data_IF_974105357905
#
_entry.id   IF_974105357905
#
_cell.length_a   1.000
_cell.length_b   1.000
_cell.length_c   1.000
_cell.angle_alpha   90.00
_cell.angle_beta   90.00
_cell.angle_gamma   90.00
#
_symmetry.space_group_name_H-M   'P 1'
#
loop_
_entity.id
_entity.type
_entity.pdbx_description
1 polymer ?
#
# COMPACT_ATOMS: atom_id res chain seq x y z
N UNK A 1 8.34 26.24 20.24
CA UNK A 1 8.50 25.31 19.89
C UNK A 1 7.92 24.67 18.92
N UNK A 2 6.99 25.06 18.26
CA UNK A 2 5.83 24.50 16.76
C UNK A 2 7.13 24.95 15.50
N UNK A 3 7.88 26.07 15.72
CA UNK A 3 8.94 26.20 14.65
C UNK A 3 10.19 25.09 14.56
N UNK A 4 10.51 24.62 15.56
CA UNK A 4 11.20 23.74 15.98
C UNK A 4 11.02 22.12 15.34
N UNK A 5 10.03 21.95 15.42
CA UNK A 5 8.99 20.77 14.63
C UNK A 5 8.77 21.04 12.96
N UNK A 6 8.21 22.20 12.54
CA UNK A 6 8.63 22.01 11.50
C UNK A 6 9.84 22.16 10.44
N UNK A 7 11.11 22.84 10.94
CA UNK A 7 12.28 22.40 11.10
C UNK A 7 12.39 21.08 10.69
N UNK A 8 12.11 20.55 11.98
CA UNK A 8 12.79 18.51 12.09
C UNK A 8 11.67 18.28 10.68
N UNK A 9 10.64 18.13 10.63
CA UNK A 9 9.44 18.28 9.49
C UNK A 9 10.32 18.38 8.04
N UNK A 10 11.10 19.55 7.49
CA UNK A 10 11.68 19.90 6.52
C UNK A 10 13.14 19.61 6.90
N UNK A 11 13.92 19.76 7.51
CA UNK A 11 14.81 18.80 7.83
C UNK A 11 15.14 16.67 6.90
N UNK A 12 13.86 16.55 7.67
CA UNK A 12 13.56 15.46 7.19
C UNK A 12 12.88 14.89 5.68
N UNK A 13 12.22 16.46 5.44
CA UNK A 13 11.82 16.13 3.89
C UNK A 13 12.45 16.34 2.84
N UNK A 14 14.04 16.56 2.99
CA UNK A 14 14.98 17.41 2.11
C UNK A 14 15.22 16.13 0.86
N UNK A 15 15.21 14.28 1.35
CA UNK A 15 15.06 13.67 0.13
C UNK A 15 13.92 13.05 0.02
N UNK A 16 12.97 12.66 1.48
CA UNK A 16 11.67 12.08 1.34
C UNK A 16 10.57 12.35 0.87
N UNK A 17 10.16 13.45 1.36
CA UNK A 17 8.70 13.81 1.62
C UNK A 17 8.32 15.35 0.27
N UNK A 18 9.61 16.02 -0.29
CA UNK A 18 8.63 16.60 -1.73
C UNK A 18 9.69 15.78 -2.40
N UNK A 19 9.54 14.74 -2.76
CA UNK A 19 10.23 14.00 -4.45
C UNK A 19 9.17 14.93 -5.37
N UNK A 20 9.59 15.94 -5.59
CA UNK A 20 9.03 16.59 -7.10
C UNK A 20 9.65 15.80 -8.15
N UNK A 21 10.59 14.67 -8.01
CA UNK A 21 10.63 13.68 -8.82
C UNK A 21 9.70 12.79 -9.45
N UNK A 22 8.44 12.46 -8.98
CA UNK A 22 7.29 11.97 -9.43
C UNK A 22 6.99 12.30 -10.88
N UNK A 23 6.49 13.86 -11.30
CA UNK A 23 6.15 13.81 -12.01
C UNK A 23 6.85 14.84 -13.93
N UNK A 24 7.94 14.46 -13.98
CA UNK A 24 8.93 15.00 -14.94
C UNK A 24 9.14 13.88 -15.53
N UNK A 25 9.07 12.33 -14.63
CA UNK A 25 9.85 11.29 -15.29
C UNK A 25 8.26 10.57 -15.49
N UNK A 26 7.17 10.71 -15.33
CA UNK A 26 5.80 10.38 -15.30
C UNK A 26 5.21 9.99 -16.67
N UNK A 27 5.49 8.64 -17.18
CA UNK A 27 4.71 8.80 -18.85
C UNK A 27 3.04 9.32 -18.76
N UNK A 28 2.63 10.10 -19.77
CA UNK A 28 1.54 10.73 -20.07
C UNK A 28 0.69 9.43 -20.58
N UNK A 29 1.19 8.38 -21.47
CA UNK A 29 0.60 7.38 -22.31
C UNK A 29 0.29 5.99 -22.29
N UNK A 30 -0.06 6.12 -20.53
CA UNK A 30 -0.73 4.43 -20.10
C UNK A 30 -1.65 4.25 -20.96
N UNK A 31 -1.98 2.95 -22.05
CA UNK A 31 -2.87 2.68 -22.68
C UNK A 31 -3.68 1.97 -21.78
N UNK A 32 -4.72 2.22 -22.45
CA UNK A 32 -5.82 2.11 -21.79
C UNK A 32 -6.29 0.63 -22.10
N UNK A 33 -7.04 0.32 -21.07
CA UNK A 33 -8.10 -1.62 -21.66
C UNK A 33 -8.42 -1.36 -22.74
N UNK A 34 -7.97 -1.27 -23.96
CA UNK A 34 -8.94 -0.81 -25.23
C UNK A 34 -10.07 -2.21 -25.60
N UNK A 35 -9.81 -3.62 -24.85
CA UNK A 35 -9.57 -5.45 -25.10
C UNK A 35 -11.24 -5.36 -24.16
N UNK A 36 -12.13 -5.32 -25.50
CA UNK A 36 -13.15 -5.23 -25.08
C UNK A 36 -13.68 -7.03 -23.94
N UNK A 37 -12.76 -7.89 -24.57
CA UNK A 37 -12.84 -9.30 -23.50
C UNK A 37 -12.09 -9.12 -22.32
N UNK A 38 -11.05 -8.58 -22.19
CA UNK A 38 -10.53 -7.71 -20.46
C UNK A 38 -11.81 -7.21 -19.76
N UNK A 39 -12.34 -5.85 -20.16
CA UNK A 39 -13.23 -5.41 -19.80
C UNK A 39 -14.72 -6.28 -19.52
N UNK A 40 -14.73 -6.90 -20.01
CA UNK A 40 -15.74 -8.06 -19.53
C UNK A 40 -15.50 -8.70 -18.78
N UNK A 41 -13.77 -9.90 -18.57
CA UNK A 41 -13.72 -10.14 -17.40
C UNK A 41 -13.62 -9.48 -16.08
N UNK A 42 -13.24 -8.50 -16.21
CA UNK A 42 -13.24 -7.48 -14.80
C UNK A 42 -14.46 -7.17 -15.16
N UNK A 43 -15.44 -6.76 -15.33
CA UNK A 43 -16.59 -6.97 -15.20
C UNK A 43 -17.13 -7.96 -14.67
N UNK A 44 -16.87 -8.94 -15.26
CA UNK A 44 -17.66 -10.24 -14.09
C UNK A 44 -17.03 -10.53 -12.92
N UNK A 45 -15.63 -10.16 -12.89
CA UNK A 45 -14.80 -10.41 -11.57
C UNK A 45 -15.27 -9.66 -10.55
N UNK A 46 -15.94 -8.37 -11.14
CA UNK A 46 -16.21 -7.15 -10.10
C UNK A 46 -17.42 -7.33 -9.46
N UNK A 47 -18.49 -7.91 -10.56
CA UNK A 47 -19.56 -8.51 -10.06
C UNK A 47 -19.56 -9.80 -8.87
N UNK A 48 -18.77 -10.54 -9.08
CA UNK A 48 -18.58 -11.20 -7.92
C UNK A 48 -17.63 -11.02 -6.70
N UNK A 49 -16.67 -10.29 -6.86
CA UNK A 49 -16.22 -10.00 -5.58
C UNK A 49 -16.86 -8.78 -4.73
N UNK A 50 -17.89 -8.05 -5.07
CA UNK A 50 -18.94 -7.39 -4.36
C UNK A 50 -18.60 -6.30 -4.03
N UNK A 51 -17.58 -5.71 -5.61
CA UNK A 51 -17.19 -4.21 -5.40
C UNK A 51 -18.39 -3.15 -4.96
N UNK A 52 -18.30 -1.73 -4.78
CA UNK A 52 -19.11 -0.94 -5.01
C UNK A 52 -20.41 -0.61 -5.99
N UNK A 53 -21.33 -0.35 -5.44
CA UNK A 53 -22.32 -0.22 -6.65
C UNK A 53 -22.67 0.91 -7.07
N UNK A 54 -23.64 1.28 -7.90
CA UNK A 54 -23.24 2.58 -8.83
C UNK A 54 -23.30 3.50 -7.76
N UNK A 55 -24.22 3.55 -7.48
CA UNK A 55 -24.44 4.66 -6.24
C UNK A 55 -23.31 4.81 -4.96
N UNK A 56 -22.55 3.99 -4.82
CA UNK A 56 -21.10 3.80 -3.79
C UNK A 56 -20.12 4.00 -4.75
N UNK A 57 -20.55 3.94 -6.17
CA UNK A 57 -19.08 4.33 -6.97
C UNK A 57 -19.24 5.93 -7.22
N UNK A 58 -20.79 6.85 -7.43
CA UNK A 58 -20.68 8.43 -7.49
C UNK A 58 -20.16 8.18 -6.35
N UNK A 59 -20.32 7.83 -5.20
CA UNK A 59 -19.50 8.59 -3.93
C UNK A 59 -17.90 8.47 -3.50
N UNK A 60 -17.80 6.91 -3.81
CA UNK A 60 -16.13 7.23 -4.23
C UNK A 60 -15.39 8.13 -5.23
N UNK A 61 -15.69 8.78 -6.32
CA UNK A 61 -15.35 9.65 -7.28
C UNK A 61 -15.36 10.55 -5.96
N UNK A 62 -17.17 11.07 -5.49
CA UNK A 62 -16.90 12.33 -5.21
C UNK A 62 -15.96 12.45 -4.26
N UNK A 63 -16.03 11.33 -2.80
CA UNK A 63 -15.33 11.50 -2.05
C UNK A 63 -13.85 11.26 -2.23
N UNK A 64 -12.88 10.93 -3.12
CA UNK A 64 -11.93 10.68 -3.97
C UNK A 64 -11.19 11.88 -4.26
N UNK A 65 -12.07 12.73 -5.15
CA UNK A 65 -12.21 14.69 -5.50
C UNK A 65 -11.99 15.50 -4.47
N UNK A 66 -12.99 15.12 -2.84
CA UNK A 66 -12.77 15.91 -2.01
C UNK A 66 -11.13 15.66 -1.11
N UNK A 67 -11.16 14.49 -0.71
CA UNK A 67 -9.65 13.81 -0.54
C UNK A 67 -8.19 14.56 -1.18
N UNK A 68 -8.56 14.43 -3.12
CA UNK A 68 -7.27 15.60 -3.45
C UNK A 68 -7.59 16.62 -2.91
N UNK A 69 -8.63 17.35 -3.38
CA UNK A 69 -8.72 18.96 -3.49
C UNK A 69 -8.21 19.22 -2.22
N UNK A 70 -8.46 18.96 -0.91
CA UNK A 70 -8.26 19.05 0.61
C UNK A 70 -7.15 18.94 0.94
N UNK A 71 -6.08 17.78 0.48
CA UNK A 71 -5.14 17.38 0.92
C UNK A 71 -3.80 18.50 -0.85
N UNK A 72 -4.77 19.20 -1.30
CA UNK A 72 -3.88 19.92 -2.45
C UNK A 72 -3.26 20.82 -1.87
N UNK A 73 -2.26 21.56 -3.01
CA UNK A 73 -1.02 23.21 -2.40
C UNK A 73 -2.32 24.38 -2.79
N UNK A 74 -3.49 24.04 -3.50
CA UNK A 74 -3.91 25.28 -3.74
C UNK A 74 -5.54 24.15 -3.57
N UNK A 75 -6.09 23.79 -2.21
CA UNK A 75 -7.27 23.22 -2.01
C UNK A 75 -8.63 24.42 -2.36
N UNK A 76 -9.67 23.69 -3.12
CA UNK A 76 -11.16 24.22 -3.02
C UNK A 76 -11.57 23.62 -2.06
N UNK A 77 -12.20 24.94 -1.93
CA UNK A 77 -13.67 24.65 -0.63
C UNK A 77 -14.93 24.16 -0.94
N UNK A 78 -14.98 24.87 -2.36
CA UNK A 78 -16.38 24.04 -3.13
C UNK A 78 -16.47 22.79 -3.23
N UNK A 79 -14.91 22.19 -3.45
CA UNK A 79 -14.88 20.54 -4.00
C UNK A 79 -14.65 20.05 -2.42
N UNK A 80 -14.32 20.29 -1.67
CA UNK A 80 -13.74 19.73 0.20
C UNK A 80 -14.61 20.45 0.87
N UNK A 81 -16.02 20.15 0.97
CA UNK A 81 -17.12 20.86 1.73
C UNK A 81 -16.40 20.82 3.33
N UNK A 82 -16.83 21.14 4.05
CA UNK A 82 -16.80 21.00 5.59
C UNK A 82 -17.67 20.00 6.40
N UNK A 83 -17.21 18.83 7.16
CA UNK A 83 -18.38 17.61 7.05
C UNK A 83 -18.95 18.77 8.11
N UNK A 84 -20.29 18.76 7.86
CA UNK A 84 -21.62 19.03 8.37
C UNK A 84 -22.09 20.09 8.07
N UNK A 85 -21.43 20.83 6.52
CA UNK A 85 -22.00 22.02 5.79
C UNK A 85 -23.54 21.21 5.25
N UNK A 86 -24.02 20.52 5.45
CA UNK A 86 -25.47 19.55 4.18
C UNK A 86 -26.69 19.68 5.40
N UNK A 87 -26.21 20.29 6.80
CA UNK A 87 -27.80 20.55 7.59
C UNK A 87 -27.78 21.81 8.35
N UNK A 88 -29.03 22.58 7.68
CA UNK A 88 -29.07 23.96 8.33
C UNK A 88 -28.89 23.39 9.92
N UNK A 89 -28.30 23.84 10.81
CA UNK A 89 -28.72 24.59 12.08
C UNK A 89 -27.41 25.34 12.80
N UNK A 90 -27.36 26.57 12.62
CA UNK A 90 -26.84 27.38 13.41
C UNK A 90 -24.74 27.62 14.04
N UNK A 91 -24.50 28.81 13.42
CA UNK A 91 -23.33 29.26 14.02
C UNK A 91 -22.11 29.08 14.61
N UNK A 92 -21.24 28.44 13.49
CA UNK A 92 -19.95 28.49 13.69
C UNK A 92 -19.48 29.38 12.54
N UNK A 93 -18.78 30.45 12.26
CA UNK A 93 -18.48 31.07 11.58
C UNK A 93 -17.52 30.31 10.41
N UNK A 94 -18.24 29.48 9.26
CA UNK A 94 -17.48 28.83 8.13
C UNK A 94 -16.51 30.31 7.53
N UNK A 95 -16.11 30.52 8.12
CA UNK A 95 -14.34 31.08 7.56
C UNK A 95 -14.10 30.99 7.62
N UNK A 96 -12.96 32.04 5.98
CA UNK A 96 -11.52 31.61 4.91
C UNK A 96 -10.46 30.65 5.98
N UNK A 97 -10.14 31.52 7.41
CA UNK A 97 -9.22 30.90 8.40
C UNK A 97 -9.43 29.37 9.12
N UNK A 98 -10.50 29.04 9.05
CA UNK A 98 -11.11 27.93 9.69
C UNK A 98 -10.50 26.14 8.41
N UNK A 99 -11.16 27.44 7.36
CA UNK A 99 -10.74 26.48 5.86
C UNK A 99 -8.82 26.28 5.56
N UNK A 100 -8.46 27.45 5.98
CA UNK A 100 -6.78 27.09 5.82
C UNK A 100 -6.38 26.27 6.93
N UNK A 101 -6.58 26.37 8.52
CA UNK A 101 -6.47 25.23 9.09
C UNK A 101 -6.61 23.82 8.64
N UNK A 102 -7.81 23.66 8.76
CA UNK A 102 -8.12 22.39 8.43
C UNK A 102 -6.98 21.59 6.97
N UNK A 103 -7.12 22.58 5.91
CA UNK A 103 -6.69 22.14 5.14
C UNK A 103 -4.88 22.07 4.75
N UNK A 104 -4.63 22.84 5.88
CA UNK A 104 -3.30 22.62 6.70
C UNK A 104 -2.62 21.22 7.10
N UNK A 105 -4.10 20.82 7.78
CA UNK A 105 -3.91 19.62 9.15
C UNK A 105 -4.24 18.72 7.73
N UNK A 106 -4.96 18.39 7.16
CA UNK A 106 -5.62 17.42 6.15
C UNK A 106 -4.02 17.10 5.10
N UNK A 107 -3.16 18.40 4.38
CA UNK A 107 -1.96 18.43 4.12
C UNK A 107 -0.70 17.65 4.56
N UNK A 108 -0.72 17.60 6.25
CA UNK A 108 -0.28 17.71 7.01
C UNK A 108 -0.55 15.54 7.14
N UNK A 109 -1.36 15.56 7.70
CA UNK A 109 -1.80 14.15 7.89
C UNK A 109 -1.13 13.27 6.54
N UNK A 110 -1.64 13.48 5.31
CA UNK A 110 -1.07 12.80 4.12
C UNK A 110 -0.04 12.74 4.18
N UNK A 111 0.81 13.96 4.17
CA UNK A 111 2.38 14.09 4.11
C UNK A 111 3.13 13.29 4.98
N UNK A 112 2.86 13.08 6.59
CA UNK A 112 2.98 12.16 7.65
C UNK A 112 3.02 10.70 7.49
N UNK A 113 1.56 10.27 6.77
CA UNK A 113 1.47 9.31 6.22
C UNK A 113 1.79 8.46 5.03
N UNK A 114 2.20 9.22 4.22
CA UNK A 114 2.86 8.93 2.71
C UNK A 114 4.65 8.52 3.29
N UNK A 115 5.51 9.48 4.28
CA UNK A 115 6.17 9.25 4.80
C UNK A 115 6.32 8.29 5.37
N UNK A 116 5.73 7.48 6.36
CA UNK A 116 5.88 6.44 6.81
C UNK A 116 5.43 5.31 6.22
N UNK A 117 4.67 5.37 5.14
CA UNK A 117 4.46 4.11 4.24
C UNK A 117 5.87 4.09 3.60
N UNK A 118 6.66 5.08 3.03
CA UNK A 118 7.88 5.08 2.48
C UNK A 118 8.91 4.58 3.27
N UNK A 119 9.05 5.03 4.81
CA UNK A 119 9.64 4.30 5.44
C UNK A 119 9.68 2.93 5.90
N UNK A 120 8.57 2.49 6.05
CA UNK A 120 8.15 1.46 6.69
C UNK A 120 8.39 0.18 5.17
N UNK A 121 8.00 0.56 4.17
CA UNK A 121 8.29 -0.11 3.09
C UNK A 121 10.09 -0.47 2.41
N UNK A 122 10.59 1.01 2.24
CA UNK A 122 11.64 1.07 2.10
C UNK A 122 12.80 -0.08 3.66
N UNK A 123 12.65 0.10 4.96
CA UNK A 123 12.93 -0.52 5.62
C UNK A 123 12.49 -2.66 5.44
N UNK A 124 11.53 -2.56 5.20
CA UNK A 124 11.21 -3.85 5.04
C UNK A 124 11.45 -4.60 3.67
N UNK A 125 11.73 -4.03 2.77
CA UNK A 125 12.79 -4.10 1.31
C UNK A 125 14.18 -5.05 1.93
N UNK A 126 14.37 -3.21 2.89
CA UNK A 126 16.12 -3.76 3.24
C UNK A 126 16.04 -4.80 3.61
N UNK A 127 15.25 -5.48 5.06
CA UNK A 127 15.03 -6.55 5.38
C UNK A 127 14.85 -7.69 4.33
N UNK A 128 14.34 -7.95 3.61
CA UNK A 128 13.98 -8.97 2.88
C UNK A 128 14.99 -9.38 2.05
N UNK A 129 16.13 -8.16 1.89
CA UNK A 129 17.43 -9.26 1.13
C UNK A 129 18.16 -9.54 1.84
N UNK A 130 18.02 -9.43 3.48
CA UNK A 130 18.85 -10.77 4.22
C UNK A 130 18.45 -12.39 4.00
N UNK A 131 17.52 -12.14 3.43
CA UNK A 131 16.75 -14.12 3.41
C UNK A 131 17.07 -14.71 2.19
N UNK A 132 17.95 -15.66 2.34
CA UNK A 132 18.26 -16.60 1.45
C UNK A 132 17.74 -16.45 0.43
N UNK A 133 18.17 -16.96 -0.66
CA UNK A 133 17.77 -17.81 -2.14
C UNK A 133 16.58 -18.51 -1.88
N UNK A 134 16.57 -19.63 -1.15
CA UNK A 134 15.67 -20.64 -0.69
C UNK A 134 13.98 -19.60 -0.36
N UNK A 135 14.27 -19.15 0.59
CA UNK A 135 13.49 -18.22 1.15
C UNK A 135 12.93 -17.43 0.12
N UNK A 136 13.31 -16.39 -0.52
CA UNK A 136 12.90 -16.12 -1.55
C UNK A 136 11.93 -16.50 -2.94
N UNK A 137 12.62 -17.81 -3.04
CA UNK A 137 12.21 -18.41 -3.99
C UNK A 137 10.31 -19.05 -3.40
N UNK A 138 10.47 -19.66 -2.14
CA UNK A 138 9.25 -20.16 -1.79
C UNK A 138 8.00 -19.35 -1.85
N UNK A 139 8.68 -18.04 -1.26
CA UNK A 139 7.91 -16.77 -1.31
C UNK A 139 6.69 -16.11 -3.07
N UNK A 140 8.06 -15.97 -3.57
CA UNK A 140 7.70 -15.64 -4.99
C UNK A 140 6.69 -17.34 -5.89
N UNK A 141 7.10 -18.40 -5.15
CA UNK A 141 6.27 -19.54 -5.68
C UNK A 141 4.57 -19.58 -5.21
N UNK A 142 4.31 -19.29 -3.61
CA UNK A 142 3.16 -19.29 -3.38
C UNK A 142 2.64 -17.72 -4.13
N UNK A 143 2.92 -16.72 -4.46
CA UNK A 143 2.08 -15.55 -5.05
C UNK A 143 2.03 -16.47 -6.56
N UNK A 144 2.94 -17.21 -7.55
CA UNK A 144 3.09 -17.42 -8.78
C UNK A 144 3.96 -19.23 -8.86
N UNK A 145 2.86 -20.27 -8.49
CA UNK A 145 3.09 -21.41 -9.00
C UNK A 145 4.16 -21.83 -9.36
N UNK A 146 4.44 -21.06 -11.09
CA UNK A 146 5.52 -21.56 -12.05
C UNK A 146 6.72 -20.71 -11.89
N UNK A 147 6.71 -20.02 -10.54
CA UNK A 147 7.92 -19.00 -10.56
C UNK A 147 9.41 -20.02 -10.41
N UNK A 148 10.16 -19.43 -11.41
CA UNK A 148 11.64 -20.49 -11.07
C UNK A 148 12.75 -19.57 -10.63
N UNK A 149 12.51 -18.33 -10.16
CA UNK A 149 13.35 -17.12 -9.87
C UNK A 149 13.04 -16.84 -8.40
N UNK A 150 13.62 -16.66 -7.60
CA UNK A 150 13.85 -15.84 -6.00
C UNK A 150 13.05 -14.79 -6.50
N UNK A 151 12.19 -14.06 -5.42
CA UNK A 151 12.10 -12.93 -4.87
C UNK A 151 12.74 -12.13 -5.13
N UNK A 152 12.98 -10.77 -5.89
CA UNK A 152 13.66 -9.73 -6.05
C UNK A 152 13.10 -8.24 -5.48
N UNK A 153 13.84 -7.87 -4.11
CA UNK A 153 13.38 -6.29 -4.44
C UNK A 153 13.28 -5.11 -4.83
N UNK A 154 12.80 -4.14 -5.06
CA UNK A 154 12.82 -3.17 -5.33
C UNK A 154 13.80 -1.93 -4.90
N UNK A 155 14.91 -2.45 -4.36
CA UNK A 155 15.72 -1.51 -3.37
C UNK A 155 16.76 -0.84 -4.07
N UNK A 156 17.13 -1.43 -5.22
CA UNK A 156 18.31 -1.29 -6.19
C UNK A 156 17.98 0.60 -6.67
N UNK A 157 19.17 0.75 -6.67
CA UNK A 157 19.00 2.24 -7.09
C UNK A 157 18.23 2.86 -8.79
N UNK A 158 18.92 1.47 -9.19
CA UNK A 158 17.96 1.24 -10.98
C UNK A 158 16.51 1.62 -10.48
N UNK A 159 16.05 0.67 -9.77
CA UNK A 159 14.82 0.59 -9.07
C UNK A 159 14.22 1.43 -8.76
N UNK A 160 14.81 2.83 -8.12
CA UNK A 160 14.37 3.63 -7.19
C UNK A 160 12.47 4.27 -7.82
N UNK A 161 12.96 4.72 -9.13
CA UNK A 161 11.35 4.96 -9.98
C UNK A 161 10.11 4.12 -9.29
N UNK A 162 10.37 2.95 -9.84
CA UNK A 162 8.91 1.98 -9.88
C UNK A 162 8.96 2.04 -8.46
N UNK A 163 9.92 1.81 -7.30
CA UNK A 163 9.83 1.74 -5.91
C UNK A 163 8.69 2.79 -5.46
N UNK A 164 9.09 4.37 -5.70
CA UNK A 164 8.20 5.20 -5.01
C UNK A 164 6.89 4.98 -5.91
N UNK A 165 6.58 4.76 -7.14
CA UNK A 165 5.14 4.47 -7.62
C UNK A 165 4.59 3.62 -7.01
N UNK A 166 5.24 2.36 -6.47
CA UNK A 166 4.66 0.99 -6.17
C UNK A 166 4.44 1.46 -4.64
N UNK A 167 4.95 2.31 -3.33
CA UNK A 167 4.40 2.69 -2.59
C UNK A 167 3.54 3.77 -2.15
N UNK A 168 3.44 4.40 -3.72
CA UNK A 168 2.08 5.65 -3.98
C UNK A 168 1.06 4.64 -4.01
N UNK A 169 0.79 3.30 -4.38
CA UNK A 169 -0.42 2.83 -4.68
C UNK A 169 -1.11 2.43 -2.98
N UNK A 170 -0.07 2.09 -2.30
CA UNK A 170 -0.31 1.77 -0.60
C UNK A 170 -0.79 3.38 -0.01
N UNK A 171 -0.01 4.34 -0.14
CA UNK A 171 0.07 5.44 0.66
C UNK A 171 -1.74 6.42 -0.04
N UNK A 172 -1.53 5.54 -1.51
CA UNK A 172 -3.06 5.95 -1.41
C UNK A 172 -4.41 5.52 -0.67
N UNK A 173 -4.36 4.80 -0.48
CA UNK A 173 -5.28 3.44 0.25
C UNK A 173 -5.13 3.81 1.34
N UNK A 174 -4.38 4.05 2.06
CA UNK A 174 -4.01 4.52 3.70
C UNK A 174 -4.20 5.99 3.78
N UNK A 175 -3.67 6.90 3.01
CA UNK A 175 -4.31 8.25 3.33
C UNK A 175 -5.96 8.33 2.95
N UNK A 176 -6.37 7.85 2.09
CA UNK A 176 -7.66 8.09 1.61
C UNK A 176 -8.78 7.41 2.55
N UNK A 177 -8.11 6.32 3.02
CA UNK A 177 -8.77 5.26 4.16
C UNK A 177 -8.95 5.99 5.58
N UNK A 178 -8.05 7.11 6.19
CA UNK A 178 -7.72 7.91 7.50
C UNK A 178 -8.30 9.24 6.77
N UNK A 179 -8.59 9.33 5.70
CA UNK A 179 -8.93 10.98 5.42
C UNK A 179 -11.35 11.01 5.61
N UNK A 180 -10.99 9.15 4.87
CA UNK A 180 -12.88 9.04 4.86
C UNK A 180 -12.98 8.51 6.20
N UNK A 181 -12.03 8.04 7.19
CA UNK A 181 -12.38 7.64 8.27
C UNK A 181 -12.72 9.05 9.63
N UNK A 182 -11.96 9.81 8.94
CA UNK A 182 -12.23 11.22 10.03
C UNK A 182 -13.25 12.27 9.59
N UNK A 183 -13.99 11.64 8.44
CA UNK A 183 -15.44 12.18 7.91
C UNK A 183 -16.04 11.55 8.11
N UNK A 184 -17.60 12.01 8.73
CA UNK A 184 -18.38 11.79 9.15
C UNK A 184 -19.20 10.65 7.49
N UNK A 185 -19.93 9.31 8.05
CA UNK A 185 -20.55 8.80 6.50
C UNK A 185 -19.76 7.98 5.64
N UNK A 186 -18.55 8.64 5.32
CA UNK A 186 -18.14 8.71 3.52
C UNK A 186 -17.61 7.28 3.25
N UNK A 187 -17.26 6.57 4.47
CA UNK A 187 -16.82 5.37 4.58
C UNK A 187 -17.95 4.33 4.26
N UNK A 188 -18.94 4.64 5.08
CA UNK A 188 -20.29 3.91 4.54
C UNK A 188 -21.11 4.25 3.40
N UNK A 189 -20.99 5.71 2.74
CA UNK A 189 -21.73 5.58 1.38
C UNK A 189 -20.64 5.09 0.00
N UNK A 190 -19.61 4.86 0.50
CA UNK A 190 -18.56 4.23 -0.42
C UNK A 190 -18.83 2.65 -0.12
N UNK A 191 -19.27 2.26 0.68
CA UNK A 191 -19.54 0.49 0.62
C UNK A 191 -18.84 0.02 1.56
N UNK A 192 -17.95 0.62 2.25
CA UNK A 192 -16.74 0.30 3.01
C UNK A 192 -17.26 0.49 4.66
N UNK A 193 -17.57 -1.10 5.40
CA UNK A 193 -17.69 -0.77 6.84
C UNK A 193 -16.49 -1.46 7.25
N UNK A 194 -15.56 -1.00 8.47
CA UNK A 194 -14.79 -1.25 8.43
C UNK A 194 -14.67 -2.39 9.78
N UNK A 195 -14.14 -3.35 9.69
CA UNK A 195 -14.23 -4.29 11.38
C UNK A 195 -13.57 -2.98 12.73
N UNK A 196 -14.41 -3.57 13.63
CA UNK A 196 -13.63 -3.22 14.95
C UNK A 196 -12.08 -2.76 15.35
N UNK A 197 -11.43 -3.48 14.94
CA UNK A 197 -10.29 -4.11 14.85
C UNK A 197 -9.72 -2.84 13.57
N UNK A 198 -10.03 -2.88 12.47
CA UNK A 198 -9.54 -2.31 11.29
C UNK A 198 -9.64 -0.99 11.80
N UNK A 199 -10.40 -0.35 12.54
CA UNK A 199 -11.03 0.68 13.08
C UNK A 199 -10.26 1.76 13.94
N UNK A 200 -9.70 0.52 14.68
CA UNK A 200 -8.42 1.09 16.15
C UNK A 200 -7.95 1.30 15.44
N UNK A 201 -7.11 0.18 14.33
CA UNK A 201 -6.14 0.52 13.59
C UNK A 201 -5.99 2.33 13.21
N UNK A 202 -6.75 2.35 12.32
CA UNK A 202 -7.07 3.79 11.75
C UNK A 202 -6.85 4.85 13.24
N UNK A 203 -7.68 4.82 13.92
CA UNK A 203 -7.23 5.19 15.20
C UNK A 203 -6.07 5.88 15.69
N UNK A 204 -5.11 4.52 16.15
CA UNK A 204 -4.31 4.51 15.73
C UNK A 204 -3.28 5.12 15.18
N UNK A 205 -3.48 5.06 13.99
CA UNK A 205 -2.52 6.18 13.04
C UNK A 205 -2.86 7.35 13.41
N UNK A 206 -4.28 7.78 13.51
CA UNK A 206 -4.50 9.41 14.14
C UNK A 206 -3.50 10.13 15.15
N UNK A 207 -3.80 8.54 16.14
CA UNK A 207 -3.19 9.39 17.32
C UNK A 207 -1.63 9.08 17.52
N UNK A 208 -0.57 8.79 16.18
CA UNK A 208 0.42 8.16 16.33
C UNK A 208 0.80 9.62 15.75
N UNK A 209 -0.09 10.35 14.70
CA UNK A 209 0.31 11.56 14.03
C UNK A 209 0.06 12.50 14.82
N UNK A 210 -0.46 12.37 16.17
CA UNK A 210 -1.00 13.78 17.02
C UNK A 210 0.32 13.75 18.25
N UNK A 211 0.74 12.27 18.27
CA UNK A 211 2.26 12.45 18.86
C UNK A 211 3.42 12.94 18.68
N UNK A 212 3.47 12.82 17.01
CA UNK A 212 4.13 13.27 16.15
C UNK A 212 5.47 12.06 16.40
N UNK A 213 5.51 10.90 16.55
CA UNK A 213 7.04 10.07 16.66
C UNK A 213 6.28 9.27 15.83
N UNK A 214 7.31 9.66 14.70
CA UNK A 214 7.67 8.83 13.67
C UNK A 214 7.56 7.66 13.58
N UNK A 215 8.12 7.04 14.63
CA UNK A 215 8.33 5.23 15.02
C UNK A 215 7.02 4.62 15.03
N UNK A 216 6.33 5.77 15.69
CA UNK A 216 4.86 5.29 16.12
C UNK A 216 4.38 4.99 15.00
N UNK A 217 4.16 5.65 14.01
CA UNK A 217 3.56 6.37 13.29
C UNK A 217 3.80 4.86 11.91
N UNK A 218 4.96 4.65 11.87
CA UNK A 218 5.80 4.14 10.92
C UNK A 218 5.21 2.44 11.82
N UNK A 219 4.91 2.33 12.55
CA UNK A 219 4.71 1.09 13.13
C UNK A 219 3.05 0.79 13.27
N UNK A 220 1.96 1.98 13.44
CA UNK A 220 0.83 1.51 13.24
C UNK A 220 0.43 1.48 11.60
N UNK A 221 1.12 1.71 10.77
CA UNK A 221 0.78 1.98 9.25
C UNK A 221 0.96 0.71 8.92
N UNK A 222 2.41 0.00 9.24
CA UNK A 222 2.95 -1.29 9.35
C UNK A 222 1.65 -2.35 9.11
N UNK A 223 1.01 -2.05 11.19
CA UNK A 223 0.38 -2.97 11.27
C UNK A 223 -1.00 -2.98 10.57
N UNK A 224 -1.43 -1.74 10.29
CA UNK A 224 -2.75 -2.02 9.28
C UNK A 224 -2.40 -2.35 7.87
N UNK A 225 -1.34 -2.64 7.57
CA UNK A 225 -0.88 -2.72 5.85
C UNK A 225 -0.60 -4.22 6.20
N UNK A 226 -0.19 -4.91 7.46
CA UNK A 226 0.01 -6.49 7.13
C UNK A 226 -1.67 -7.12 7.72
N UNK A 227 -2.27 -6.60 8.55
CA UNK A 227 -3.72 -7.13 8.82
C UNK A 227 -4.91 -6.91 7.60
N UNK A 228 -4.65 -5.77 6.51
CA UNK A 228 -5.53 -5.80 5.60
C UNK A 228 -5.12 -7.30 4.47
N UNK A 229 -3.99 -7.41 4.69
CA UNK A 229 -2.95 -8.88 3.55
C UNK A 229 -3.88 -9.86 4.39
N UNK A 230 -3.44 -10.04 5.73
CA UNK A 230 -3.52 -11.42 6.85
C UNK A 230 -4.90 -11.38 7.40
N UNK A 231 -5.53 -11.23 6.65
CA UNK A 231 -7.32 -11.20 6.89
C UNK A 231 -8.19 -12.45 6.35
N UNK A 232 -8.44 -13.01 7.10
CA UNK A 232 -9.00 -14.62 6.95
C UNK A 232 -10.37 -14.17 6.29
N UNK A 233 -10.73 -14.64 5.12
CA UNK A 233 -12.32 -14.20 4.53
C UNK A 233 -12.49 -13.03 4.16
N UNK A 234 -11.76 -12.70 3.62
CA UNK A 234 -11.96 -10.79 3.05
C UNK A 234 -13.59 -10.60 2.53
N UNK A 235 -13.85 -9.51 2.64
CA UNK A 235 -15.10 -9.69 1.60
C UNK A 235 -14.61 -7.71 1.62
N UNK A 236 -15.02 -7.46 0.43
CA UNK A 236 -14.84 -6.29 -0.07
C UNK A 236 -15.72 -4.84 0.84
N UNK A 237 -16.91 -5.15 1.36
CA UNK A 237 -16.92 -4.56 2.26
C UNK A 237 -16.62 -4.29 3.44
N UNK A 238 -15.81 -4.99 3.69
CA UNK A 238 -15.13 -4.93 5.19
C UNK A 238 -13.64 -4.94 5.30
N UNK A 239 -13.08 -5.52 4.35
CA UNK A 239 -11.40 -4.95 4.06
C UNK A 239 -10.91 -4.45 2.97
N UNK A 240 -10.40 -3.47 3.49
CA UNK A 240 -10.22 -2.17 2.94
C UNK A 240 -9.36 -2.01 1.71
N UNK A 241 -8.25 -3.08 1.78
CA UNK A 241 -7.39 -3.76 1.04
C UNK A 241 -8.03 -4.01 -0.14
N UNK A 242 -8.99 -4.78 -0.48
CA UNK A 242 -9.98 -5.81 -0.87
C UNK A 242 -10.63 -4.86 -1.62
N UNK A 243 -11.43 -4.13 -0.81
CA UNK A 243 -12.63 -2.76 -1.41
C UNK A 243 -11.47 -1.83 -2.41
N UNK A 244 -10.35 -1.73 -1.95
CA UNK A 244 -9.64 -0.37 -2.86
C UNK A 244 -9.08 -1.63 -4.19
N UNK A 245 -9.07 -2.84 -3.99
CA UNK A 245 -8.64 -3.26 -5.70
C UNK A 245 -10.40 -3.22 -6.54
N UNK A 246 -11.38 -3.69 -5.54
CA UNK A 246 -12.62 -3.29 -6.68
C UNK A 246 -12.39 -1.47 -7.23
N UNK A 247 -11.61 -1.00 -6.38
CA UNK A 247 -12.39 0.36 -6.81
C UNK A 247 -11.18 0.70 -8.07
N UNK A 248 -10.10 0.14 -7.57
CA UNK A 248 -9.20 0.15 -9.01
C UNK A 248 -9.30 -0.30 -10.39
N UNK A 249 -9.86 -1.63 -10.27
CA UNK A 249 -10.69 -2.60 -10.92
C UNK A 249 -11.67 -1.54 -11.99
N UNK A 250 -12.41 -1.35 -11.21
CA UNK A 250 -14.02 -0.38 -11.43
C UNK A 250 -13.48 0.62 -12.11
N UNK A 251 -12.22 1.50 -11.63
CA UNK A 251 -11.97 2.82 -12.87
C UNK A 251 -11.06 2.63 -13.59
N UNK A 252 -10.05 1.13 -13.76
CA UNK A 252 -9.71 1.00 -14.87
C UNK A 252 -10.71 0.86 -15.94
N UNK A 253 -11.77 0.45 -15.67
CA UNK A 253 -12.56 -0.30 -16.76
C UNK A 253 -13.62 0.45 -17.36
N UNK A 254 -14.19 1.59 -16.07
CA UNK A 254 -14.65 3.07 -17.03
C UNK A 254 -14.66 3.33 -18.21
N UNK A 255 -15.18 3.50 -19.44
CA UNK A 255 -15.00 4.60 -19.94
C UNK A 255 -14.57 6.28 -19.96
N UNK A 256 -13.04 6.19 -20.95
CA UNK A 256 -12.96 7.78 -20.61
C UNK A 256 -14.30 9.17 -21.06
N UNK A 257 -14.82 8.72 -19.83
CA UNK A 257 -15.55 10.64 -19.66
C UNK A 257 -14.51 11.30 -19.21
N UNK A 258 -14.96 12.77 -19.17
CA UNK A 258 -13.50 13.61 -18.66
C UNK A 258 -12.79 13.62 -17.33
N UNK A 259 -13.56 12.30 -16.62
CA UNK A 259 -13.74 12.70 -14.76
C UNK A 259 -13.22 10.96 -14.51
N UNK A 260 -12.72 10.18 -14.85
CA UNK A 260 -11.68 9.37 -14.57
C UNK A 260 -10.64 9.66 -13.52
N UNK A 261 -11.17 9.67 -11.97
CA UNK A 261 -9.78 10.48 -10.89
C UNK A 261 -8.71 10.17 -10.34
N UNK A 262 -9.29 8.54 -10.25
CA UNK A 262 -8.48 7.56 -9.92
C UNK A 262 -7.76 6.55 -10.14
N UNK A 263 -8.08 6.29 -11.74
CA UNK A 263 -6.79 5.84 -12.25
C UNK A 263 -6.40 6.39 -13.60
N UNK A 264 -6.91 7.12 -13.98
CA UNK A 264 -6.35 8.27 -15.44
C UNK A 264 -6.46 9.46 -14.91
N UNK A 265 -6.52 10.09 -13.31
CA UNK A 265 -7.02 11.41 -13.07
C UNK A 265 -6.41 12.65 -12.96
N UNK A 266 -6.12 13.42 -13.78
CA UNK A 266 -5.41 14.65 -14.26
C UNK A 266 -5.83 15.56 -12.81
N UNK A 267 -5.28 15.15 -11.33
CA UNK A 267 -5.62 16.07 -10.48
C UNK A 267 -4.07 16.43 -10.14
N UNK A 268 -4.16 17.75 -9.65
CA UNK A 268 -2.96 18.44 -9.53
C UNK A 268 -2.41 17.85 -7.84
N UNK A 269 -1.39 17.14 -8.12
CA UNK A 269 -0.98 16.35 -6.33
C UNK A 269 -1.85 14.88 -6.55
N UNK A 270 -2.04 14.44 -7.16
CA UNK A 270 -2.43 12.75 -7.63
C UNK A 270 -1.70 12.23 -6.46
N UNK A 271 -2.45 11.61 -5.42
CA UNK A 271 -1.02 10.30 -5.11
C UNK A 271 -0.60 9.87 -5.83
N UNK A 272 -1.71 8.81 -6.45
CA UNK A 272 -1.76 8.24 -7.25
C UNK A 272 -0.60 8.39 -8.72
N UNK A 273 0.36 7.99 -8.55
CA UNK A 273 1.51 8.19 -10.47
C UNK A 273 0.26 7.42 -11.39
N UNK A 274 0.37 8.55 -12.08
CA UNK A 274 -0.72 8.50 -13.59
C UNK A 274 0.20 7.19 -14.46
N UNK A 275 1.50 6.60 -14.40
CA UNK A 275 1.99 5.71 -15.26
C UNK A 275 2.01 4.86 -15.05
N UNK A 276 1.18 4.18 -13.58
CA UNK A 276 1.10 2.96 -13.76
C UNK A 276 -0.23 2.43 -13.86
N UNK A 277 -0.82 1.58 -14.79
CA UNK A 277 -1.79 0.92 -15.73
C UNK A 277 -2.49 -0.04 -14.01
N UNK A 278 -3.37 -0.97 -14.66
CA UNK A 278 -4.11 -1.93 -13.34
C UNK A 278 -3.12 -2.93 -13.49
N UNK A 279 -1.96 -3.47 -14.48
CA UNK A 279 -1.56 -3.98 -13.66
C UNK A 279 0.06 -3.99 -12.72
N UNK A 280 0.54 -2.70 -13.16
CA UNK A 280 1.27 -2.27 -12.67
C UNK A 280 0.88 -1.99 -10.55
N UNK A 281 -0.36 -1.53 -10.65
CA UNK A 281 -0.91 -1.06 -9.56
C UNK A 281 -1.33 -2.42 -8.97
N UNK A 282 -1.29 -3.47 -9.47
CA UNK A 282 -1.69 -5.13 -8.81
C UNK A 282 -0.44 -5.97 -8.39
N UNK A 283 0.80 -5.51 -9.37
CA UNK A 283 1.94 -6.04 -9.06
C UNK A 283 2.59 -5.04 -7.67
N UNK A 284 2.48 -3.81 -7.56
CA UNK A 284 2.68 -2.97 -6.59
C UNK A 284 2.28 -3.84 -5.41
N UNK A 285 0.65 -3.99 -4.76
CA UNK A 285 0.21 -4.52 -4.07
C UNK A 285 0.57 -6.38 -3.85
N UNK A 286 0.92 -7.13 -4.91
CA UNK A 286 1.77 -8.19 -4.35
C UNK A 286 2.77 -8.12 -4.35
N UNK A 287 3.77 -7.34 -4.70
CA UNK A 287 5.29 -7.01 -4.33
C UNK A 287 5.38 -6.94 -2.94
N UNK A 288 4.75 -6.03 -2.22
CA UNK A 288 4.34 -5.15 -0.91
C UNK A 288 4.15 -6.34 0.26
N UNK A 289 3.17 -7.00 -0.32
CA UNK A 289 2.61 -7.95 0.31
C UNK A 289 3.47 -9.39 0.51
N UNK A 290 4.11 -9.44 -0.49
CA UNK A 290 5.60 -10.97 -0.47
C UNK A 290 6.20 -10.07 0.58
N UNK A 291 7.00 -9.03 0.78
CA UNK A 291 7.76 -7.96 1.86
C UNK A 291 7.60 -8.41 3.24
N UNK A 292 5.91 -7.95 3.06
CA UNK A 292 5.39 -7.90 4.69
C UNK A 292 4.71 -9.17 5.04
N UNK A 293 4.83 -10.31 4.38
CA UNK A 293 4.74 -11.56 4.52
C UNK A 293 5.74 -12.22 5.35
N UNK A 294 7.07 -11.95 4.78
CA UNK A 294 8.23 -12.16 5.07
C UNK A 294 8.66 -12.06 6.36
N UNK A 295 8.51 -10.77 7.04
CA UNK A 295 9.01 -10.20 7.95
C UNK A 295 7.57 -10.78 9.16
N UNK A 296 6.33 -10.60 8.74
CA UNK A 296 5.45 -11.36 9.67
C UNK A 296 5.66 -13.02 10.10
N UNK A 297 6.09 -13.38 8.79
CA UNK A 297 6.43 -15.07 9.60
C UNK A 297 7.32 -15.73 10.11
N UNK A 298 8.37 -14.24 10.45
CA UNK A 298 9.47 -14.30 11.13
C UNK A 298 9.17 -14.03 12.62
N UNK A 299 8.65 -13.25 12.62
CA UNK A 299 7.68 -12.50 13.60
C UNK A 299 6.83 -13.59 14.80
N UNK A 300 6.20 -14.01 14.03
CA UNK A 300 5.09 -15.40 14.43
C UNK A 300 5.56 -17.05 14.21
N UNK A 301 6.96 -17.08 14.11
CA UNK A 301 7.82 -18.23 14.25
C UNK A 301 7.50 -18.31 15.84
N UNK A 302 7.75 -19.72 16.06
CA UNK A 302 7.63 -20.49 16.94
C UNK A 302 8.56 -21.43 17.19
N UNK A 303 9.94 -21.35 17.28
CA UNK A 303 11.35 -22.24 16.84
C UNK A 303 11.03 -23.24 18.31
N UNK A 304 11.53 -24.09 18.26
CA UNK A 304 11.70 -25.63 19.37
C UNK A 304 12.62 -24.94 20.08
N UNK A 305 13.37 -24.22 20.14
CA UNK A 305 14.19 -23.38 21.45
C UNK A 305 14.89 -22.20 20.53
N UNK A 306 15.15 -21.72 21.94
CA UNK A 306 15.89 -20.25 21.64
C UNK A 306 17.20 -20.37 20.53
N UNK A 307 17.99 -21.35 20.52
CA UNK A 307 19.21 -21.58 20.01
C UNK A 307 18.61 -21.18 18.57
N UNK A 308 18.12 -22.20 18.35
CA UNK A 308 17.08 -22.08 16.68
C UNK A 308 17.30 -20.46 16.50
N UNK A 309 16.25 -19.51 17.09
CA UNK A 309 15.90 -18.75 16.87
C UNK A 309 17.23 -17.67 17.01
N UNK A 310 18.03 -17.64 17.72
CA UNK A 310 19.29 -17.34 17.40
C UNK A 310 20.27 -17.52 16.32
N UNK A 311 20.25 -18.89 16.08
CA UNK A 311 20.82 -19.25 14.70
C UNK A 311 20.26 -18.54 13.50
N UNK A 312 19.28 -18.28 13.62
CA UNK A 312 18.36 -17.48 12.37
C UNK A 312 18.47 -16.45 11.95
N UNK A 313 18.35 -15.86 13.35
CA UNK A 313 18.92 -14.47 13.41
C UNK A 313 20.27 -14.16 12.85
N UNK A 314 20.95 -14.74 13.37
CA UNK A 314 22.74 -14.21 13.27
C UNK A 314 23.06 -14.61 12.08
N UNK A 315 22.32 -15.84 10.92
CA UNK A 315 22.52 -15.68 9.70
C UNK A 315 22.30 -14.99 8.40
N UNK A 316 20.74 -14.54 9.46
CA UNK A 316 20.39 -13.46 8.36
C UNK A 316 20.92 -12.07 8.61
N UNK A 317 21.39 -11.68 9.97
CA UNK A 317 22.00 -10.31 10.32
C UNK A 317 23.64 -10.26 9.67
N UNK A 318 23.78 -11.70 9.29
CA UNK A 318 25.21 -11.78 8.62
C UNK A 318 25.29 -11.43 7.15
N UNK A 319 24.25 -11.37 6.66
CA UNK A 319 23.94 -10.47 5.25
C UNK A 319 24.96 -10.25 4.85
N UNK A 320 25.54 -9.63 3.80
CA UNK A 320 26.25 -8.46 3.30
C UNK A 320 24.95 -7.72 2.42
N UNK A 321 24.70 -6.50 2.94
CA UNK A 321 23.66 -5.46 2.27
C UNK A 321 24.43 -4.30 1.76
N UNK A 322 26.08 -4.00 1.79
CA UNK A 322 26.83 -2.70 1.18
C UNK A 322 26.52 -2.66 0.16
N UNK A 323 26.06 -3.42 -0.85
CA UNK A 323 26.12 -3.47 -2.45
C UNK A 323 24.25 -1.81 -2.28
N UNK A 324 23.06 -2.24 -1.13
CA UNK A 324 21.75 -1.44 -1.33
C UNK A 324 22.63 -0.04 -0.93
N UNK A 325 23.75 0.46 -0.38
CA UNK A 325 24.45 1.63 0.36
C UNK A 325 25.24 2.08 -0.30
N UNK A 326 26.12 1.75 -1.44
CA UNK A 326 27.38 1.53 -2.29
C UNK A 326 26.73 2.32 -3.44
N UNK A 327 25.11 2.20 -3.94
CA UNK A 327 24.62 2.95 -5.05
C UNK A 327 25.11 1.63 -6.21
N UNK A 328 25.37 0.42 -5.84
CA UNK A 328 25.52 -0.29 -6.73
C UNK A 328 24.34 -1.16 -7.35
N UNK A 329 24.00 -1.44 -8.59
CA UNK A 329 22.74 -1.50 -9.07
C UNK A 329 22.45 -3.16 -8.64
N UNK A 330 23.19 -3.97 -8.40
CA UNK A 330 22.66 -5.30 -8.35
C UNK A 330 23.77 -5.82 -6.74
N UNK A 331 23.22 -6.72 -6.27
CA UNK A 331 23.50 -7.52 -5.66
C UNK A 331 24.90 -8.15 -6.12
N UNK A 332 26.11 -8.37 -5.21
CA UNK A 332 27.29 -9.57 -6.37
C UNK A 332 26.67 -10.67 -5.94
N UNK A 333 26.20 -11.29 -7.19
CA UNK A 333 25.71 -12.14 -7.79
C UNK A 333 24.69 -13.11 -6.65
N UNK A 334 23.31 -13.56 -6.47
CA UNK A 334 22.78 -14.77 -5.49
C UNK A 334 23.64 -15.93 -5.68
N UNK A 335 24.28 -16.44 -6.53
CA UNK A 335 25.24 -17.64 -6.93
C UNK A 335 25.97 -17.57 -5.38
N UNK A 336 26.76 -16.70 -5.14
CA UNK A 336 27.70 -16.63 -4.36
C UNK A 336 26.87 -16.71 -2.48
N UNK A 337 25.85 -16.85 -2.12
CA UNK A 337 25.08 -16.84 -0.80
C UNK A 337 25.48 -18.23 -0.72
N UNK A 338 26.94 -18.57 0.47
CA UNK A 338 27.22 -19.59 0.87
C UNK A 338 25.87 -20.12 1.88
N UNK A 339 25.50 -19.62 2.20
CA UNK A 339 24.24 -20.12 3.62
C UNK A 339 22.64 -21.61 2.39
N UNK A 340 23.25 -22.51 2.71
CA UNK A 340 22.53 -23.32 2.38
C UNK A 340 21.38 -23.76 2.97
N UNK A 341 20.95 -22.96 4.47
CA UNK A 341 19.49 -23.00 4.86
C UNK A 341 19.54 -24.68 5.39
N UNK A 342 20.70 -25.35 5.30
CA UNK A 342 20.28 -27.13 5.80
C UNK A 342 19.59 -27.60 7.30
N UNK A 343 20.16 -26.56 8.03
CA UNK A 343 20.11 -26.79 9.25
C UNK A 343 18.66 -27.15 9.99
N UNK A 344 18.56 -27.83 10.73
CA UNK A 344 16.96 -28.26 11.56
C UNK A 344 16.42 -26.66 11.59
N UNK A 345 17.15 -26.18 12.37
CA UNK A 345 16.20 -24.63 12.62
C UNK A 345 15.91 -23.76 11.24
N UNK A 346 16.73 -23.73 10.09
CA UNK A 346 16.21 -22.95 8.91
C UNK A 346 15.27 -24.11 8.50
N UNK A 347 15.33 -25.49 8.28
CA UNK A 347 14.15 -25.90 7.90
C UNK A 347 12.58 -25.75 8.63
N UNK A 348 12.93 -25.76 9.68
CA UNK A 348 11.84 -25.19 10.51
C UNK A 348 10.95 -23.92 10.22
N UNK A 349 11.94 -22.88 9.95
CA UNK A 349 11.88 -21.91 9.51
C UNK A 349 11.65 -21.58 8.01
N UNK A 350 11.44 -22.03 7.05
CA UNK A 350 11.32 -22.18 6.07
C UNK A 350 9.98 -22.72 5.80
N UNK A 351 9.26 -23.77 6.56
CA UNK A 351 8.47 -24.32 6.35
C UNK A 351 7.65 -23.64 7.10
N UNK A 352 7.70 -22.79 8.00
CA UNK A 352 6.69 -21.76 8.98
C UNK A 352 6.72 -20.95 7.77
N UNK A 353 7.30 -20.10 7.11
CA UNK A 353 7.41 -19.32 6.29
C UNK A 353 6.60 -19.78 5.19
N UNK A 354 6.45 -21.24 4.17
CA UNK A 354 5.86 -21.77 3.51
C UNK A 354 4.58 -21.50 3.74
N UNK A 355 4.09 -22.06 5.05
CA UNK A 355 2.92 -22.18 5.70
C UNK A 355 2.38 -20.80 5.25
N UNK A 356 2.72 -19.40 6.03
CA UNK A 356 2.54 -18.27 5.86
C UNK A 356 2.43 -17.83 4.64
N UNK A 357 3.23 -17.95 3.84
CA UNK A 357 2.66 -18.01 2.46
C UNK A 357 2.09 -18.50 1.82
N UNK A 358 1.49 -19.15 2.10
CA UNK A 358 0.53 -20.56 1.35
C UNK A 358 -0.63 -19.81 1.81
N UNK A 359 -0.87 -19.11 2.92
CA UNK A 359 -2.32 -18.96 3.94
C UNK A 359 -2.30 -17.29 3.03
N UNK A 360 -1.61 -16.72 2.71
CA UNK A 360 -1.91 -14.95 2.85
C UNK A 360 -1.78 -14.64 1.04
N UNK A 361 -0.60 -15.57 0.60
CA UNK A 361 -0.28 -14.85 -1.02
C UNK A 361 -0.28 -16.11 -2.01
N UNK A 362 -1.27 -17.09 -1.45
CA UNK A 362 -1.54 -17.62 -2.71
C UNK A 362 -2.80 -17.27 -3.64
N UNK A 363 -2.23 -17.64 -4.64
CA UNK A 363 -3.20 -17.20 -5.80
C UNK A 363 -4.46 -18.54 -6.41
N UNK A 364 -4.36 -19.55 -5.56
CA UNK A 364 -5.12 -20.79 -5.25
C UNK A 364 -6.16 -20.38 -5.33
N UNK A 365 -7.63 -21.15 -5.77
CA UNK A 365 -9.04 -20.69 -6.13
C UNK A 365 -9.87 -21.05 -4.72
N UNK A 366 -9.05 -22.00 -3.78
CA UNK A 366 -9.96 -22.94 -2.87
C UNK A 366 -9.22 -22.06 -1.91
N UNK A 367 -8.51 -20.79 -1.61
CA UNK A 367 -7.86 -20.02 -0.49
C UNK A 367 -8.46 -18.66 -0.77
N UNK A 368 -9.55 -18.08 -0.22
CA UNK A 368 -10.18 -17.01 -0.34
C UNK A 368 -9.35 -15.72 0.31
N UNK A 369 -8.72 -15.41 -0.37
CA UNK A 369 -7.51 -14.24 0.17
C UNK A 369 -7.46 -13.06 -0.79
N UNK A 370 -7.30 -11.94 0.14
CA UNK A 370 -6.97 -10.25 -1.06
C UNK A 370 -6.02 -10.99 -2.37
N UNK A 371 -5.41 -11.47 -1.81
CA UNK A 371 -3.52 -12.12 -3.39
C UNK A 371 -3.97 -12.80 -3.96
N UNK A 372 -4.86 -13.79 -3.15
CA UNK A 372 -5.85 -14.51 -4.32
C UNK A 372 -6.39 -14.05 -5.51
N UNK A 373 -7.31 -13.11 -5.03
CA UNK A 373 -7.89 -11.97 -5.87
C UNK A 373 -6.49 -11.13 -6.80
N UNK A 374 -6.07 -10.91 -6.51
CA UNK A 374 -4.77 -10.11 -6.91
C UNK A 374 -4.31 -10.82 -8.54
N UNK A 375 -3.81 -12.27 -7.98
CA UNK A 375 -3.53 -13.37 -8.34
C UNK A 375 -4.51 -13.79 -10.25
N UNK A 376 -5.43 -13.77 -9.40
CA UNK A 376 -6.66 -13.60 -10.53
C UNK A 376 -6.79 -12.87 -11.70
N UNK A 377 -6.75 -11.06 -10.86
CA UNK A 377 -6.59 -10.24 -11.76
C UNK A 377 -5.09 -10.41 -12.80
N UNK A 378 -4.37 -10.30 -12.04
CA UNK A 378 -3.05 -10.67 -12.93
C UNK A 378 -2.88 -11.72 -14.06
N UNK A 379 -3.42 -13.11 -13.90
CA UNK A 379 -3.65 -13.80 -14.47
C UNK A 379 -4.21 -13.92 -16.16
N UNK A 380 -5.20 -12.62 -15.50
CA UNK A 380 -6.67 -11.99 -16.79
C UNK A 380 -5.58 -11.42 -17.70
N UNK A 381 -4.45 -10.63 -16.97
CA UNK A 381 -4.09 -9.53 -18.19
C UNK A 381 -2.52 -10.24 -19.10
N UNK A 382 -2.32 -11.47 -18.55
CA UNK A 382 -1.15 -11.68 -19.24
C UNK A 382 0.31 -10.56 -18.98
N UNK A 383 -0.01 -10.01 -17.86
CA UNK A 383 0.84 -10.01 -16.78
C UNK A 383 1.26 -11.31 -16.26
#
# INVERSE_FOLDING_TARGET
>A
MTLAYDIALMGMTGVTAQTQFTRFDERWDVSMLLNDIRVQRYSSWLNGAGGPIDEQWIAVKRNWINFLSATSTRPDATLAPTPNATHSDNEQPSGREHDIERFHHDRRVRAAIQVAIFNAFDREERLAERWPQQARLILNRAGCSTATQPFRTLRATADLGKRRRYQAVWASLVCFLVFAHGNQDMLDEMGLVLAEHTEDEVIDILAAIDTGIQSELDAAVRVLCVNMITDHAPTASKNPLFWWLTVLVRSAIEPLQEMDYISRGRFLMNILSMDLDLCGRLEAIQHYAKVLVLDKALDLWRPYSDDWALQVNRDLDAANLDWLDEGKDQPLFDEDDPRTCDSSAWRSMLENLNRWALAYLSTRKDIDTVLGEVGKLLSTEGC
#
